data_IF_969067098004
#
_entry.id   IF_969067098004
#
_cell.length_a   1.000
_cell.length_b   1.000
_cell.length_c   1.000
_cell.angle_alpha   90.00
_cell.angle_beta   90.00
_cell.angle_gamma   90.00
#
_symmetry.space_group_name_H-M   'P 1'
#
loop_
_entity.id
_entity.type
_entity.pdbx_description
1 polymer ?
#
# COMPACT_ATOMS: atom_id res chain seq x y z
N UNK A 1 21.57 14.16 1.96
CA UNK A 1 21.72 12.57 1.77
C UNK A 1 20.57 12.31 1.07
N UNK A 2 19.09 12.87 1.15
CA UNK A 2 17.83 11.95 1.08
C UNK A 2 17.03 13.10 -0.35
N UNK A 3 17.49 14.19 -0.44
CA UNK A 3 16.88 15.11 -0.92
C UNK A 3 16.96 14.92 -2.58
N UNK A 4 18.18 14.32 -3.07
CA UNK A 4 18.60 14.17 -4.40
C UNK A 4 17.54 12.77 -4.61
N UNK A 5 17.42 11.90 -3.92
CA UNK A 5 16.61 10.21 -3.99
C UNK A 5 15.09 10.88 -4.45
N UNK A 6 14.51 11.85 -3.27
CA UNK A 6 13.40 12.39 -3.33
C UNK A 6 12.82 13.19 -4.63
N UNK A 7 14.02 14.15 -5.30
CA UNK A 7 13.60 14.45 -6.10
C UNK A 7 13.96 13.91 -7.83
N UNK A 8 14.19 13.25 -7.72
CA UNK A 8 14.66 11.71 -8.30
C UNK A 8 12.89 11.04 -8.55
N UNK A 9 12.92 10.92 -7.30
CA UNK A 9 11.05 10.50 -7.56
C UNK A 9 10.17 11.23 -7.91
N UNK A 10 10.35 12.61 -7.52
CA UNK A 10 9.36 13.45 -8.35
C UNK A 10 9.72 13.66 -9.66
N UNK A 11 11.08 13.53 -10.07
CA UNK A 11 11.03 14.04 -11.71
C UNK A 11 10.38 12.47 -12.20
N UNK A 12 10.77 11.51 -11.68
CA UNK A 12 10.06 10.34 -12.19
C UNK A 12 7.82 10.40 -12.14
N UNK A 13 7.69 10.41 -11.08
CA UNK A 13 6.08 10.99 -11.09
C UNK A 13 5.61 11.97 -12.08
N UNK A 14 6.37 13.03 -12.48
CA UNK A 14 5.81 14.30 -13.66
C UNK A 14 6.10 13.45 -14.43
N UNK A 15 6.48 12.43 -15.28
CA UNK A 15 6.56 11.91 -15.97
C UNK A 15 5.32 11.03 -16.87
N UNK A 16 4.61 11.16 -18.26
CA UNK A 16 3.81 10.75 -18.43
C UNK A 16 3.25 9.08 -17.77
N UNK A 17 4.06 8.59 -18.39
CA UNK A 17 4.03 7.08 -17.60
C UNK A 17 4.01 7.03 -16.11
N UNK A 18 4.60 7.88 -15.53
CA UNK A 18 4.62 8.65 -14.33
C UNK A 18 3.30 8.60 -13.82
N UNK A 19 2.79 9.40 -14.33
CA UNK A 19 1.23 9.99 -14.36
C UNK A 19 0.38 8.89 -14.38
N UNK A 20 0.50 8.01 -15.70
CA UNK A 20 -0.45 6.88 -15.51
C UNK A 20 0.00 5.49 -14.97
N UNK A 21 0.51 5.58 -14.33
CA UNK A 21 0.82 4.45 -13.09
C UNK A 21 0.34 4.61 -12.22
N UNK A 22 1.03 6.18 -11.23
CA UNK A 22 -0.10 6.70 -10.26
C UNK A 22 -1.42 6.56 -10.63
N UNK A 23 -2.58 7.10 -11.83
CA UNK A 23 -3.84 6.98 -11.83
C UNK A 23 -4.00 5.34 -11.11
N UNK A 24 -3.27 4.56 -11.93
CA UNK A 24 -3.71 2.66 -12.23
C UNK A 24 -3.40 2.53 -10.54
N UNK A 25 -2.35 3.25 -9.60
CA UNK A 25 -2.33 2.74 -8.25
C UNK A 25 -3.45 3.57 -7.02
N UNK A 26 -4.43 4.40 -7.63
CA UNK A 26 -5.28 5.03 -6.77
C UNK A 26 -6.34 4.03 -6.72
N UNK A 27 -6.48 3.36 -8.02
CA UNK A 27 -7.66 2.37 -8.07
C UNK A 27 -7.56 1.51 -7.88
N UNK A 28 -6.40 0.85 -7.54
CA UNK A 28 -6.26 -0.43 -7.09
C UNK A 28 -5.03 -1.00 -5.57
N UNK A 29 -3.82 -0.47 -5.65
CA UNK A 29 -3.28 -0.76 -4.47
C UNK A 29 -3.19 0.18 -3.15
N UNK A 30 -3.77 1.76 -3.37
CA UNK A 30 -3.59 2.82 -2.17
C UNK A 30 -5.12 2.51 -1.58
N UNK A 31 -5.74 1.96 -2.36
CA UNK A 31 -7.29 1.67 -2.23
C UNK A 31 -7.56 0.76 -0.89
N UNK A 32 -6.42 -0.53 -0.90
CA UNK A 32 -6.06 -1.49 -0.30
C UNK A 32 -5.73 -0.95 0.62
N UNK A 33 -4.18 -0.28 0.71
CA UNK A 33 -3.96 0.25 1.70
C UNK A 33 -5.00 1.43 2.88
N UNK A 34 -5.87 2.15 2.20
CA UNK A 34 -6.53 2.90 3.10
C UNK A 34 -7.97 1.71 3.95
N UNK A 35 -8.26 0.90 3.03
CA UNK A 35 -9.20 0.01 4.10
C UNK A 35 -7.65 -0.90 5.42
N UNK A 36 -7.13 -0.81 4.89
CA UNK A 36 -5.86 -1.34 6.19
C UNK A 36 -5.56 -0.55 7.16
N UNK A 37 -5.83 0.94 6.74
CA UNK A 37 -6.07 1.78 7.40
C UNK A 37 -6.70 2.02 8.54
N UNK A 38 -8.20 2.26 8.27
CA UNK A 38 -9.56 2.27 8.25
C UNK A 38 -9.78 0.86 8.94
N UNK A 39 -9.79 -0.36 8.74
CA UNK A 39 -10.58 -1.14 9.18
C UNK A 39 -9.56 -2.21 10.03
N UNK A 40 -8.92 -2.54 9.95
CA UNK A 40 -7.55 -3.29 9.74
C UNK A 40 -6.57 -2.75 11.22
N UNK A 41 -7.01 -1.06 11.59
CA UNK A 41 -6.43 -0.96 12.28
C UNK A 41 -4.55 -0.60 12.54
N UNK A 42 -4.33 0.05 11.45
CA UNK A 42 -3.06 0.61 10.77
C UNK A 42 -2.92 1.59 11.00
N UNK A 43 -3.64 2.92 11.82
CA UNK A 43 -3.57 4.06 12.14
C UNK A 43 -2.35 3.93 13.36
N UNK A 44 -2.19 3.09 14.39
CA UNK A 44 -1.54 3.09 14.97
C UNK A 44 -0.53 1.63 15.33
N UNK A 45 0.35 1.36 15.82
CA UNK A 45 1.04 0.10 16.02
C UNK A 45 0.00 -0.78 16.83
N UNK A 46 -1.11 -1.31 16.65
CA UNK A 46 -1.39 -2.09 18.35
C UNK A 46 -0.89 -3.08 18.94
N UNK A 47 0.36 -4.04 18.06
CA UNK A 47 1.18 -4.65 19.08
C UNK A 47 2.40 -3.76 19.43
N UNK A 48 2.61 -3.97 20.18
CA UNK A 48 4.61 -4.19 21.03
C UNK A 48 5.41 -5.09 20.06
N UNK A 49 6.40 -4.08 19.19
CA UNK A 49 7.21 -5.32 18.99
C UNK A 49 7.80 -4.82 17.57
N UNK A 50 8.37 -4.82 16.52
CA UNK A 50 8.41 -4.71 14.96
C UNK A 50 8.14 -6.21 14.36
N UNK A 51 8.24 -7.33 15.00
CA UNK A 51 7.54 -8.62 14.62
C UNK A 51 6.65 -8.82 14.50
N UNK A 52 5.74 -8.39 15.62
CA UNK A 52 4.66 -8.57 15.67
C UNK A 52 3.60 -7.79 15.53
N UNK A 53 4.21 -6.38 14.84
CA UNK A 53 3.02 -5.42 14.12
C UNK A 53 3.51 -5.62 12.36
N UNK A 54 4.95 -6.29 12.27
CA UNK A 54 5.02 -7.48 10.97
C UNK A 54 3.75 -7.99 11.15
N UNK A 55 3.70 -8.97 11.89
CA UNK A 55 2.56 -10.17 11.47
C UNK A 55 1.66 -9.94 11.31
N UNK A 56 1.04 -8.72 12.07
CA UNK A 56 -0.53 -7.87 11.60
C UNK A 56 -0.68 -7.45 10.31
N UNK A 57 0.88 -7.05 9.77
CA UNK A 57 0.78 -6.23 8.20
C UNK A 57 0.44 -7.31 6.77
N UNK A 58 0.99 -8.61 7.54
CA UNK A 58 1.49 -9.47 6.69
C UNK A 58 0.10 -10.23 6.49
N UNK A 59 -0.30 -10.74 7.79
CA UNK A 59 -1.81 -11.45 7.74
C UNK A 59 -2.63 -10.87 7.01
N UNK A 60 -2.47 -9.57 7.37
CA UNK A 60 -4.12 -8.49 6.68
C UNK A 60 -3.74 -8.39 5.29
N UNK A 61 -2.48 -8.40 4.64
CA UNK A 61 -2.43 -8.32 3.37
C UNK A 61 -2.79 -9.53 2.29
N UNK A 62 -2.43 -10.55 2.90
CA UNK A 62 -2.81 -11.88 2.54
C UNK A 62 -4.17 -12.53 2.35
N UNK A 63 -4.91 -11.80 3.31
CA UNK A 63 -6.42 -11.71 3.35
C UNK A 63 -6.98 -10.96 2.70
N UNK A 64 -6.41 -9.74 2.61
CA UNK A 64 -7.35 -8.64 1.29
C UNK A 64 -6.58 -9.39 -0.01
N UNK A 65 -5.40 -9.72 -0.49
CA UNK A 65 -4.98 -10.46 -1.69
C UNK A 65 -5.66 -11.77 -2.08
N UNK A 66 -6.60 -12.60 -0.96
CA UNK A 66 -7.50 -13.89 -1.42
C UNK A 66 -8.58 -13.15 -1.96
N UNK A 67 -9.06 -12.06 -0.47
CA UNK A 67 -10.41 -11.36 -0.95
C UNK A 67 -10.18 -10.96 -2.44
N UNK A 68 -9.41 -10.64 -2.95
CA UNK A 68 -9.01 -9.66 -3.97
C UNK A 68 -9.34 -10.88 -5.94
N UNK A 69 -8.55 -11.91 -5.26
CA UNK A 69 -8.11 -12.98 -6.15
C UNK A 69 -9.31 -13.83 -6.22
N UNK A 70 -10.07 -14.26 -5.66
CA UNK A 70 -11.85 -14.71 -5.24
C UNK A 70 -13.14 -13.80 -5.84
N UNK A 71 -12.63 -12.59 -5.78
CA UNK A 71 -13.77 -11.53 -6.56
C UNK A 71 -13.72 -11.26 -8.17
N UNK A 72 -12.02 -11.20 -8.24
CA UNK A 72 -11.51 -11.38 -9.78
C UNK A 72 -11.81 -13.08 -10.14
N UNK A 73 -11.58 -14.19 -9.56
CA UNK A 73 -12.35 -15.38 -10.76
C UNK A 73 -13.53 -15.96 -10.10
N UNK A 74 -14.37 -14.59 -9.71
CA UNK A 74 -16.30 -15.04 -9.64
C UNK A 74 -16.79 -14.60 -10.93
#
# INVERSE_FOLDING_TARGET
MWEDKKERLDKRRRTPSGKWIYARRKETVERSFADAKELHGYRYARYRGLERVKGQCLLTAAAQNMKKIALMAA
#
